data_IF_999509332302
#
_entry.id   IF_999509332302
#
_cell.length_a   1.000
_cell.length_b   1.000
_cell.length_c   1.000
_cell.angle_alpha   90.00
_cell.angle_beta   90.00
_cell.angle_gamma   90.00
#
_symmetry.space_group_name_H-M   'P 1'
#
loop_
_entity.id
_entity.type
_entity.pdbx_description
1 polymer ?
#
# COMPACT_ATOMS: atom_id res chain seq x y z
N UNK A 1 15.88 6.46 1.61
CA UNK A 1 14.75 6.58 1.62
C UNK A 1 14.00 7.83 2.63
N UNK A 2 13.86 7.35 4.09
CA UNK A 2 13.39 8.73 5.39
C UNK A 2 13.69 9.71 4.98
N UNK A 3 15.49 10.53 4.04
CA UNK A 3 15.87 11.62 4.02
C UNK A 3 14.87 11.77 2.56
N UNK A 4 14.53 11.18 1.79
CA UNK A 4 13.98 11.87 0.70
C UNK A 4 12.26 12.04 1.06
N UNK A 5 11.86 11.39 1.57
CA UNK A 5 10.25 11.54 2.40
C UNK A 5 10.53 12.86 2.55
N UNK A 6 11.71 13.27 3.87
CA UNK A 6 11.60 14.42 4.45
C UNK A 6 11.83 15.83 3.37
N UNK A 7 12.85 15.58 2.64
CA UNK A 7 12.97 16.27 1.49
C UNK A 7 11.66 16.44 0.88
N UNK A 8 11.34 15.59 0.45
CA UNK A 8 10.20 16.03 -0.55
C UNK A 8 9.01 16.78 0.27
N UNK A 9 8.58 16.04 2.02
CA UNK A 9 7.46 17.16 2.78
C UNK A 9 8.25 18.82 2.60
N UNK A 10 9.35 18.58 2.65
CA UNK A 10 10.30 20.16 2.51
C UNK A 10 9.58 20.95 1.69
N UNK A 11 9.69 20.15 0.04
CA UNK A 11 9.55 21.05 -0.97
C UNK A 11 7.68 21.32 -1.18
N UNK A 12 6.89 20.26 -0.48
CA UNK A 12 5.34 20.84 -0.71
C UNK A 12 4.54 21.61 0.35
N UNK A 13 5.38 21.60 1.53
CA UNK A 13 4.85 21.93 2.71
C UNK A 13 4.16 23.08 2.85
N UNK A 14 4.87 23.99 2.00
CA UNK A 14 3.72 25.17 1.75
C UNK A 14 2.56 25.51 1.38
N UNK A 15 2.42 24.64 0.12
CA UNK A 15 0.98 24.53 -0.55
C UNK A 15 0.38 23.39 -0.11
N UNK A 16 0.57 22.04 0.76
CA UNK A 16 0.53 20.71 0.71
C UNK A 16 0.66 20.26 2.26
N UNK A 17 0.51 21.52 3.29
CA UNK A 17 0.87 20.98 4.67
C UNK A 17 0.01 19.65 5.54
N UNK A 18 -0.99 19.04 4.97
CA UNK A 18 -0.97 17.59 5.24
C UNK A 18 -0.80 16.89 4.60
N UNK A 19 -0.08 16.94 3.14
CA UNK A 19 0.80 15.93 2.37
C UNK A 19 2.44 15.68 3.24
N UNK A 20 2.71 16.99 3.07
CA UNK A 20 3.88 16.94 3.98
C UNK A 20 4.00 16.02 5.43
N UNK A 21 3.02 16.08 5.85
CA UNK A 21 3.07 15.71 7.26
C UNK A 21 2.86 14.00 7.32
N UNK A 22 2.08 13.76 5.85
CA UNK A 22 1.98 12.30 5.54
C UNK A 22 3.33 11.85 5.50
N UNK A 23 4.08 12.68 4.98
CA UNK A 23 5.30 12.25 3.86
C UNK A 23 6.45 12.41 5.20
N UNK A 24 6.35 12.95 6.14
CA UNK A 24 7.28 13.03 7.40
C UNK A 24 7.09 11.92 8.23
N UNK A 25 6.09 10.99 8.41
CA UNK A 25 5.76 9.72 9.00
C UNK A 25 5.97 8.48 7.46
N UNK A 26 6.30 8.40 6.42
CA UNK A 26 6.51 7.86 5.67
C UNK A 26 8.01 6.86 5.39
N UNK A 27 7.44 5.47 5.55
CA UNK A 27 8.49 4.57 5.24
C UNK A 27 8.58 4.29 4.04
N UNK A 28 9.81 3.25 4.42
CA UNK A 28 10.35 2.18 2.62
C UNK A 28 8.88 1.06 2.78
N UNK A 29 8.81 0.85 4.27
CA UNK A 29 7.71 0.10 3.89
C UNK A 29 6.58 0.29 3.38
N UNK A 30 5.94 1.17 3.95
CA UNK A 30 4.69 1.85 3.02
C UNK A 30 4.98 2.13 1.60
N UNK A 31 5.97 2.14 1.06
CA UNK A 31 6.12 1.91 -0.64
C UNK A 31 5.88 0.97 -0.99
N UNK A 32 6.91 -0.17 -0.48
CA UNK A 32 6.61 -1.58 -0.67
C UNK A 32 4.92 -2.54 -0.67
N UNK A 33 4.20 -1.55 0.78
CA UNK A 33 2.68 -1.98 0.83
C UNK A 33 2.06 -1.54 -0.15
N UNK A 34 2.32 -0.41 -0.44
CA UNK A 34 1.50 0.61 -1.90
C UNK A 34 1.44 -0.02 -3.22
N UNK A 35 2.57 -0.60 -3.30
CA UNK A 35 3.23 -1.61 -4.88
C UNK A 35 2.20 -2.62 -4.73
N UNK A 36 2.49 -3.88 -3.44
CA UNK A 36 2.28 -5.12 -3.51
C UNK A 36 0.56 -5.04 -3.68
N UNK A 37 -0.43 -3.99 -2.43
CA UNK A 37 -1.48 -3.64 -2.72
C UNK A 37 -2.25 -3.72 -3.69
N UNK A 38 -1.42 -2.48 -4.91
CA UNK A 38 -1.87 -2.04 -5.69
C UNK A 38 -1.74 -3.61 -7.07
N UNK A 39 -0.68 -3.90 -7.13
CA UNK A 39 -0.12 -4.88 -7.59
C UNK A 39 -1.38 -5.85 -8.04
N UNK A 40 -1.38 -6.68 -6.93
CA UNK A 40 -2.83 -7.84 -6.10
C UNK A 40 -4.11 -6.88 -6.53
N UNK A 41 -4.40 -6.23 -6.35
CA UNK A 41 -5.83 -5.39 -6.35
C UNK A 41 -6.54 -5.30 -8.10
N UNK A 42 -5.09 -5.11 -8.68
CA UNK A 42 -4.95 -4.79 -9.99
C UNK A 42 -5.10 -6.58 -10.93
N UNK A 43 -5.22 -7.49 -10.14
CA UNK A 43 -4.78 -8.72 -10.94
C UNK A 43 -3.32 -9.93 -11.22
N UNK A 44 -2.77 -9.44 -10.74
CA UNK A 44 -1.02 -9.72 -10.24
C UNK A 44 -0.96 -11.05 -9.44
N UNK A 45 -0.78 -12.19 -9.73
CA UNK A 45 -0.59 -13.30 -8.50
C UNK A 45 0.46 -12.65 -7.55
N UNK A 46 -0.02 -13.41 -6.39
CA UNK A 46 0.67 -13.37 -5.32
C UNK A 46 2.45 -13.55 -5.45
N UNK A 47 2.72 -14.76 -6.12
CA UNK A 47 4.30 -15.44 -6.38
C UNK A 47 5.01 -14.79 -7.32
N UNK A 48 3.98 -13.82 -8.51
CA UNK A 48 4.85 -12.66 -9.18
C UNK A 48 5.09 -11.45 -7.99
N UNK A 49 4.51 -10.97 -7.50
CA UNK A 49 4.24 -10.00 -6.02
C UNK A 49 5.80 -10.17 -5.15
N UNK A 50 5.41 -11.58 -4.79
CA UNK A 50 6.90 -11.90 -4.08
C UNK A 50 7.81 -11.86 -4.63
N UNK A 51 8.19 -12.35 -5.78
CA UNK A 51 9.27 -12.18 -6.61
C UNK A 51 9.99 -10.94 -6.87
N UNK A 52 9.08 -10.11 -7.47
CA UNK A 52 9.14 -8.52 -7.29
C UNK A 52 9.69 -7.73 -6.42
N UNK A 53 8.96 -8.21 -5.13
CA UNK A 53 9.65 -7.36 -3.64
C UNK A 53 10.94 -8.84 -3.10
N UNK A 54 11.24 -9.53 -4.12
CA UNK A 54 12.66 -10.76 -3.39
C UNK A 54 12.40 -11.08 -2.06
N UNK A 55 11.22 -11.79 -1.97
CA UNK A 55 10.83 -12.42 -0.50
C UNK A 55 10.79 -13.20 -0.88
N UNK A 56 11.98 -14.50 -0.29
CA UNK A 56 12.48 -15.71 -0.08
C UNK A 56 10.88 -16.04 0.35
N UNK A 57 9.96 -15.74 1.34
CA UNK A 57 8.92 -16.50 1.50
C UNK A 57 7.86 -15.93 1.00
N UNK A 58 6.66 -16.74 0.67
CA UNK A 58 5.13 -16.22 0.11
C UNK A 58 4.54 -15.76 1.07
N UNK A 59 4.96 -16.56 2.54
CA UNK A 59 4.44 -16.19 3.39
C UNK A 59 4.42 -14.80 3.87
N UNK A 60 5.66 -14.02 4.13
CA UNK A 60 5.86 -12.94 4.22
C UNK A 60 4.94 -11.93 3.03
N UNK A 61 4.93 -12.07 1.85
CA UNK A 61 3.88 -11.71 0.98
C UNK A 61 2.25 -11.35 1.24
N UNK A 62 1.76 -12.84 1.45
CA UNK A 62 0.50 -12.53 2.19
C UNK A 62 0.00 -11.71 3.23
N UNK A 63 0.94 -10.94 3.35
CA UNK A 63 0.38 -9.73 4.44
C UNK A 63 0.08 -8.84 3.92
N UNK A 64 0.15 -8.65 2.65
CA UNK A 64 -0.25 -7.51 2.04
C UNK A 64 -2.27 -7.92 1.35
N UNK A 65 -2.30 -9.13 1.26
CA UNK A 65 -3.67 -9.18 1.22
C UNK A 65 -4.63 -8.83 1.46
N UNK A 66 -4.33 -8.74 3.23
CA UNK A 66 -4.91 -8.42 4.08
C UNK A 66 -6.18 -7.07 3.74
N UNK A 67 -5.10 -6.43 3.48
CA UNK A 67 -6.41 -4.30 3.24
C UNK A 67 -7.41 -4.77 1.73
N UNK A 68 -6.51 -5.53 0.90
CA UNK A 68 -8.20 -5.96 -0.36
C UNK A 68 -8.73 -7.08 0.38
N UNK A 69 -8.75 -7.76 1.28
CA UNK A 69 -9.69 -8.69 1.51
C UNK A 69 -10.55 -7.60 2.36
N UNK A 70 -10.27 -6.91 2.98
CA UNK A 70 -11.25 -6.15 4.07
C UNK A 70 -12.04 -5.18 2.96
N UNK A 71 -11.33 -4.44 2.01
CA UNK A 71 -12.28 -3.89 0.96
C UNK A 71 -13.29 -4.84 0.02
N UNK A 72 -13.08 -6.03 -0.39
CA UNK A 72 -13.81 -7.17 -1.37
C UNK A 72 -14.95 -7.25 -0.33
N UNK A 73 -14.43 -7.73 1.21
CA UNK A 73 -15.73 -8.15 1.94
C UNK A 73 -16.52 -6.86 2.20
N UNK A 74 -16.30 -5.58 2.34
CA UNK A 74 -17.22 -4.39 2.38
C UNK A 74 -17.78 -4.33 1.36
N UNK A 75 -17.37 -4.43 0.02
CA UNK A 75 -18.29 -4.17 -0.76
C UNK A 75 -18.90 -5.27 -1.11
N UNK A 76 -19.09 -6.47 -1.10
CA UNK A 76 -20.18 -7.50 -0.99
C UNK A 76 -21.10 -7.13 0.06
N UNK A 77 -20.44 -7.00 1.27
CA UNK A 77 -21.88 -6.97 2.04
C UNK A 77 -22.44 -5.55 1.57
N UNK A 78 -22.23 -4.91 1.13
CA UNK A 78 -22.81 -3.60 0.79
C UNK A 78 -23.69 -3.45 -0.72
N UNK A 79 -23.26 -4.65 -1.20
CA UNK A 79 -24.13 -5.22 -2.70
C UNK A 79 -25.25 -6.57 -2.19
N UNK A 80 -24.87 -7.20 -1.48
CA UNK A 80 -25.79 -8.09 -0.28
C UNK A 80 -27.15 -7.09 0.79
N UNK A 81 -27.00 -6.03 1.51
CA UNK A 81 -27.43 -5.21 1.97
C UNK A 81 -28.34 -4.36 1.57
N UNK A 82 -27.96 -4.28 -0.08
CA UNK A 82 -29.16 -3.58 -0.44
C UNK A 82 -30.49 -4.30 -0.98
N UNK A 83 -30.25 -5.21 -0.84
CA UNK A 83 -31.81 -6.39 -1.38
C UNK A 83 -32.64 -6.49 0.15
#
# INVERSE_FOLDING_TARGET
MRRFFNQAADVIGADHPTAAEKLHRASPHWTRHTHASHALARGAELTTVRDNLRHASIATTSIYLQSDEVKRTRQMNQAFAAR
#
